data_IF_917598169498
#
_entry.id   IF_917598169498
#
_cell.length_a   1.000
_cell.length_b   1.000
_cell.length_c   1.000
_cell.angle_alpha   90.00
_cell.angle_beta   90.00
_cell.angle_gamma   90.00
#
_symmetry.space_group_name_H-M   'P 1'
#
loop_
_entity.id
_entity.type
_entity.pdbx_description
1 polymer ?
#
# COMPACT_ATOMS: atom_id res chain seq x y z
N UNK A 1 4.40 4.13 -26.71
CA UNK A 1 5.12 2.63 -26.66
C UNK A 1 6.00 3.30 -25.95
N UNK A 2 6.42 3.01 -24.59
CA UNK A 2 7.13 3.86 -23.79
C UNK A 2 8.51 2.97 -23.37
N UNK A 3 8.69 1.81 -23.96
CA UNK A 3 10.11 1.25 -24.27
C UNK A 3 10.23 0.01 -22.46
N UNK A 4 8.85 -0.11 -22.03
CA UNK A 4 8.90 -0.93 -20.38
C UNK A 4 9.58 -1.94 -20.92
N UNK A 5 10.58 -2.48 -20.18
CA UNK A 5 10.80 -3.79 -20.31
C UNK A 5 10.23 -5.04 -19.36
N UNK A 6 9.68 -5.85 -19.51
CA UNK A 6 9.29 -6.90 -18.81
C UNK A 6 7.68 -7.08 -19.20
N UNK A 7 7.05 -8.09 -17.93
CA UNK A 7 5.79 -8.02 -17.81
C UNK A 7 5.52 -6.91 -16.98
N UNK A 8 3.73 -6.27 -17.93
CA UNK A 8 3.25 -5.02 -16.75
C UNK A 8 2.73 -5.73 -15.54
N UNK A 9 2.87 -5.34 -14.54
CA UNK A 9 1.79 -5.32 -13.18
C UNK A 9 0.67 -4.59 -13.27
N UNK A 10 -0.25 -4.12 -13.10
CA UNK A 10 -1.32 -3.75 -12.55
C UNK A 10 -2.57 -3.91 -11.66
N UNK A 11 -2.60 -3.18 -10.97
CA UNK A 11 -3.54 -3.53 -9.58
C UNK A 11 -4.97 -2.63 -10.08
N UNK A 12 -6.28 -3.51 -9.90
CA UNK A 12 -7.32 -3.24 -10.16
C UNK A 12 -7.85 -2.80 -8.95
N UNK A 13 -8.15 -1.70 -8.53
CA UNK A 13 -9.05 -1.78 -7.02
C UNK A 13 -10.53 -1.10 -6.99
N UNK A 14 -11.09 -1.74 -6.00
CA UNK A 14 -12.13 -0.80 -6.04
C UNK A 14 -12.17 0.51 -5.16
N UNK A 15 -12.67 1.40 -5.22
CA UNK A 15 -12.04 2.63 -4.54
C UNK A 15 -12.52 2.98 -3.66
N UNK A 16 -13.99 2.11 -2.94
CA UNK A 16 -14.69 1.79 -1.77
C UNK A 16 -14.31 0.65 -0.93
N UNK A 17 -13.10 0.20 -1.32
CA UNK A 17 -12.87 -0.80 -1.00
C UNK A 17 -12.03 -0.86 0.06
N UNK A 18 -11.99 -1.44 1.21
CA UNK A 18 -10.95 -1.41 2.96
C UNK A 18 -10.20 -2.77 3.02
N UNK A 19 -9.20 -2.24 3.64
CA UNK A 19 -8.61 -3.48 4.28
C UNK A 19 -8.13 -4.72 3.14
N UNK A 20 -7.62 -3.94 2.33
CA UNK A 20 -7.22 -4.62 1.14
C UNK A 20 -7.79 -5.54 0.43
N UNK A 21 -9.63 -5.47 1.03
CA UNK A 21 -10.06 -6.26 0.11
C UNK A 21 -10.72 -5.55 -1.68
N UNK A 22 -11.46 -6.02 -2.09
CA UNK A 22 -11.44 -5.16 -3.44
C UNK A 22 -10.10 -5.31 -4.57
N UNK A 23 -9.45 -5.88 -4.30
CA UNK A 23 -7.82 -5.92 -5.38
C UNK A 23 -7.78 -6.95 -5.83
N UNK A 24 -7.20 -6.84 -7.60
CA UNK A 24 -6.80 -7.46 -8.42
C UNK A 24 -6.04 -7.33 -8.61
N UNK A 25 -4.70 -8.06 -9.03
CA UNK A 25 -3.54 -8.18 -9.81
C UNK A 25 -3.87 -8.58 -11.07
N UNK A 26 -3.51 -8.08 -12.46
CA UNK A 26 -3.84 -8.29 -13.62
C UNK A 26 -2.16 -8.13 -14.62
N UNK A 27 -1.84 -8.72 -15.37
CA UNK A 27 -0.62 -8.84 -16.66
C UNK A 27 -0.89 -8.14 -17.85
N UNK A 28 -1.94 -8.67 -17.89
CA UNK A 28 -2.63 -8.21 -19.46
C UNK A 28 -4.08 -6.96 -19.78
N UNK A 29 -4.03 -6.17 -20.55
CA UNK A 29 -5.50 -6.63 -21.04
C UNK A 29 -6.30 -7.55 -21.48
N UNK A 30 -5.96 -8.27 -21.75
CA UNK A 30 -6.61 -9.64 -22.23
C UNK A 30 -7.09 -10.50 -20.66
N UNK A 31 -6.37 -10.11 -19.77
CA UNK A 31 -6.32 -11.21 -18.81
C UNK A 31 -7.76 -9.93 -17.98
N UNK A 32 -7.49 -8.55 -18.04
CA UNK A 32 -8.70 -7.53 -17.72
C UNK A 32 -10.09 -8.17 -18.21
N UNK A 33 -10.24 -8.33 -19.58
CA UNK A 33 -11.38 -8.79 -20.42
C UNK A 33 -11.96 -9.66 -20.34
N UNK A 34 -11.36 -11.20 -19.50
CA UNK A 34 -11.30 -12.33 -19.31
C UNK A 34 -11.41 -13.00 -18.14
N UNK A 35 -11.91 -11.51 -17.13
CA UNK A 35 -11.63 -12.11 -15.49
C UNK A 35 -12.63 -13.11 -15.38
N UNK A 36 -12.72 -13.89 -14.60
CA UNK A 36 -13.17 -15.11 -14.28
C UNK A 36 -14.34 -14.33 -13.23
N UNK A 37 -15.04 -15.42 -12.74
CA UNK A 37 -16.25 -14.60 -11.84
C UNK A 37 -16.02 -14.82 -10.31
N UNK A 38 -14.91 -15.07 -9.82
CA UNK A 38 -14.26 -14.90 -8.65
C UNK A 38 -13.74 -14.17 -8.58
N UNK A 39 -12.57 -13.16 -9.42
CA UNK A 39 -11.94 -12.35 -9.82
C UNK A 39 -12.70 -11.12 -9.74
N UNK A 40 -14.21 -11.16 -10.23
CA UNK A 40 -15.16 -10.15 -10.94
C UNK A 40 -16.02 -9.72 -9.11
N UNK A 41 -16.12 -11.14 -8.48
CA UNK A 41 -16.95 -10.80 -7.57
C UNK A 41 -16.21 -10.17 -6.61
N UNK A 42 -14.86 -10.58 -6.36
CA UNK A 42 -13.33 -10.29 -5.47
C UNK A 42 -13.83 -8.99 -5.55
N UNK A 43 -13.75 -7.90 -6.82
CA UNK A 43 -13.55 -6.81 -7.46
C UNK A 43 -14.58 -5.80 -7.00
N UNK A 44 -15.94 -6.39 -6.94
CA UNK A 44 -17.49 -5.59 -6.90
C UNK A 44 -17.94 -5.93 -5.19
N UNK A 45 -17.80 -6.62 -5.12
CA UNK A 45 -18.31 -6.93 -3.30
C UNK A 45 -17.18 -6.63 -2.45
N UNK A 46 -17.65 -5.39 -1.66
CA UNK A 46 -17.00 -3.97 -0.46
C UNK A 46 -17.80 -4.83 0.82
N UNK A 47 -17.03 -4.38 1.32
CA UNK A 47 -17.27 -4.91 3.18
C UNK A 47 -18.70 -4.04 3.34
N UNK A 48 -19.85 -4.79 3.56
CA UNK A 48 -21.43 -4.43 4.03
C UNK A 48 -22.01 -4.62 2.52
N UNK A 49 -21.94 -5.34 1.69
CA UNK A 49 -22.90 -5.76 0.54
C UNK A 49 -22.53 -4.79 -0.61
N UNK A 50 -22.04 -3.69 -0.38
CA UNK A 50 -22.04 -2.52 -1.66
C UNK A 50 -21.81 -2.76 -2.89
N UNK A 51 -21.98 -3.01 -3.99
CA UNK A 51 -21.44 -2.82 -5.14
C UNK A 51 -20.46 -1.78 -5.64
N UNK A 52 -19.07 -1.97 -6.20
CA UNK A 52 -18.21 -0.98 -6.26
C UNK A 52 -18.74 -0.22 -7.41
N UNK A 53 -18.78 0.93 -7.48
CA UNK A 53 -19.38 2.14 -8.26
C UNK A 53 -17.96 2.40 -9.73
N UNK A 54 -16.80 2.34 -9.13
CA UNK A 54 -15.12 2.66 -9.38
C UNK A 54 -14.35 2.23 -9.19
N UNK A 55 -13.57 2.16 -10.28
CA UNK A 55 -11.97 1.41 -9.98
C UNK A 55 -11.30 1.89 -10.22
N UNK A 56 -9.99 2.15 -9.29
CA UNK A 56 -8.72 2.48 -9.92
C UNK A 56 -8.14 1.14 -10.55
N UNK A 57 -7.20 1.96 -11.58
CA UNK A 57 -5.77 1.60 -12.28
C UNK A 57 -4.83 2.11 -11.74
N UNK A 58 -3.86 0.82 -10.89
CA UNK A 58 -2.68 2.04 -10.84
C UNK A 58 -1.56 0.52 -11.10
N UNK A 59 -0.55 0.98 -11.50
CA UNK A 59 0.84 0.58 -11.88
C UNK A 59 1.17 -0.52 -10.58
N UNK A 60 1.76 -1.76 -10.64
CA UNK A 60 1.98 -2.40 -9.51
C UNK A 60 3.81 -1.86 -9.64
N UNK A 61 4.48 -1.28 -8.66
CA UNK A 61 5.53 -0.73 -8.19
C UNK A 61 6.32 -1.84 -7.46
N UNK A 62 7.36 -2.69 -7.38
CA UNK A 62 7.86 -3.66 -6.98
C UNK A 62 8.61 -3.03 -5.61
N UNK A 63 8.20 -3.65 -4.30
CA UNK A 63 9.07 -3.09 -3.17
C UNK A 63 10.44 -3.42 -3.00
N UNK A 64 10.81 -2.49 -3.13
CA UNK A 64 12.35 -2.79 -2.90
C UNK A 64 13.26 -3.01 -1.69
N UNK A 65 11.92 -3.01 -0.29
CA UNK A 65 12.89 -3.18 1.14
C UNK A 65 12.55 -4.64 1.31
N UNK A 66 13.32 -5.38 1.49
CA UNK A 66 14.21 -6.60 1.92
C UNK A 66 14.58 -6.69 3.51
N UNK A 67 14.02 -7.40 4.08
CA UNK A 67 14.96 -7.98 5.60
C UNK A 67 15.04 -9.69 5.27
N UNK A 68 16.24 -9.87 4.94
CA UNK A 68 16.28 -11.16 5.32
C UNK A 68 15.60 -11.94 3.65
N UNK A 69 14.71 -13.13 3.83
CA UNK A 69 13.76 -13.29 3.03
C UNK A 69 12.45 -12.89 2.77
N UNK A 70 12.29 -11.86 3.80
CA UNK A 70 11.20 -10.93 4.09
C UNK A 70 10.95 -10.17 3.02
N UNK A 71 10.08 -9.97 2.34
CA UNK A 71 9.87 -8.53 1.69
C UNK A 71 8.99 -7.62 2.77
N UNK A 72 9.57 -6.64 3.01
CA UNK A 72 8.96 -5.54 4.24
C UNK A 72 8.20 -4.15 3.12
N UNK A 73 7.28 -3.23 3.99
CA UNK A 73 7.39 -2.39 3.50
C UNK A 73 6.79 -1.12 5.04
N UNK A 74 6.89 -0.15 4.91
CA UNK A 74 7.41 0.69 6.45
C UNK A 74 5.50 1.14 6.43
N UNK A 75 5.42 1.44 7.58
CA UNK A 75 3.87 1.65 7.94
C UNK A 75 4.15 3.04 9.02
N UNK A 76 3.74 4.39 8.94
CA UNK A 76 3.52 5.69 9.41
C UNK A 76 2.54 5.82 10.09
N UNK A 77 2.33 6.22 11.00
CA UNK A 77 1.57 6.68 11.84
C UNK A 77 1.45 8.16 12.84
N UNK A 78 0.36 9.06 12.04
CA UNK A 78 0.63 10.37 12.59
C UNK A 78 -0.37 10.62 13.38
N UNK A 79 -0.42 11.57 14.50
CA UNK A 79 -1.88 12.27 15.11
C UNK A 79 -1.74 13.38 15.60
N UNK A 80 -2.62 14.39 15.12
CA UNK A 80 -2.90 16.09 15.45
C UNK A 80 -1.58 16.63 14.45
N UNK A 81 -0.85 16.06 13.87
CA UNK A 81 -0.34 17.08 12.88
C UNK A 81 1.19 16.84 13.21
N UNK A 82 1.12 16.20 14.46
CA UNK A 82 2.83 16.20 14.67
C UNK A 82 3.28 14.43 15.39
N UNK A 83 4.51 14.06 15.01
CA UNK A 83 4.96 12.55 15.36
C UNK A 83 4.50 11.85 14.57
N UNK A 84 5.49 11.16 13.30
CA UNK A 84 5.40 9.76 13.27
C UNK A 84 5.89 8.40 13.69
N UNK A 85 4.84 7.34 14.43
CA UNK A 85 5.54 6.33 15.13
C UNK A 85 5.65 5.44 13.94
N UNK A 86 6.60 4.50 13.48
CA UNK A 86 6.51 3.32 12.62
C UNK A 86 6.65 1.87 12.76
N UNK A 87 6.04 1.21 12.36
CA UNK A 87 6.26 -0.06 12.56
C UNK A 87 6.18 -0.29 10.71
N UNK A 88 7.05 -2.00 10.37
CA UNK A 88 7.02 -2.56 8.90
C UNK A 88 5.60 -3.79 9.66
N UNK A 89 5.50 -3.70 7.80
CA UNK A 89 4.11 -5.39 7.95
C UNK A 89 5.98 -5.50 6.92
N UNK A 90 6.06 -7.59 7.26
CA UNK A 90 6.60 -8.26 7.02
C UNK A 90 6.21 -9.90 6.18
N UNK A 91 6.55 -10.36 5.12
CA UNK A 91 5.69 -11.21 4.75
C UNK A 91 6.95 -12.32 3.85
N UNK A 92 7.54 -13.24 4.41
CA UNK A 92 8.67 -14.29 3.86
C UNK A 92 7.68 -14.99 3.05
N UNK A 93 6.38 -14.96 2.59
CA UNK A 93 5.39 -15.66 1.49
C UNK A 93 5.07 -14.94 0.43
N UNK A 94 5.31 -13.79 0.33
CA UNK A 94 4.95 -12.89 -1.00
C UNK A 94 6.04 -12.34 -1.62
N UNK A 95 5.50 -12.38 -2.60
CA UNK A 95 6.17 -11.67 -3.57
C UNK A 95 6.71 -10.03 -3.39
N UNK A 96 7.47 -9.24 -4.07
CA UNK A 96 7.72 -7.99 -4.17
C UNK A 96 6.24 -7.10 -4.24
N UNK A 97 5.51 -7.61 -5.38
CA UNK A 97 4.45 -6.87 -5.98
C UNK A 97 3.36 -7.01 -4.85
N UNK A 98 3.23 -8.22 -4.24
CA UNK A 98 1.95 -8.65 -3.58
C UNK A 98 1.39 -7.39 -2.23
N UNK A 99 0.50 -7.33 -2.10
CA UNK A 99 -0.25 -6.80 -1.03
C UNK A 99 -0.14 -7.07 0.17
N UNK A 100 0.96 -6.38 0.71
CA UNK A 100 1.40 -7.42 2.30
C UNK A 100 0.01 -6.75 3.77
N UNK A 101 -0.85 -6.11 3.32
CA UNK A 101 -1.78 -5.75 4.06
C UNK A 101 -2.66 -7.42 3.92
N UNK A 102 -2.66 -8.48 5.08
CA UNK A 102 -2.71 -9.78 5.11
C UNK A 102 -3.16 -10.64 6.30
N UNK A 103 -3.69 -11.12 6.43
CA UNK A 103 -3.98 -11.95 7.56
C UNK A 103 -2.31 -12.38 8.19
N UNK A 104 -1.76 -12.74 7.66
CA UNK A 104 -0.15 -13.84 7.58
C UNK A 104 0.90 -12.80 7.76
N UNK A 105 0.41 -11.40 7.21
CA UNK A 105 1.28 -9.96 7.35
C UNK A 105 1.86 -10.08 8.93
N UNK A 106 3.40 -10.40 9.31
CA UNK A 106 4.23 -10.13 10.38
C UNK A 106 4.14 -8.53 10.60
N UNK A 107 3.70 -8.29 11.86
CA UNK A 107 4.04 -6.69 12.32
C UNK A 107 6.00 -6.36 13.09
N UNK A 108 6.62 -5.74 12.43
CA UNK A 108 7.58 -5.96 13.18
C UNK A 108 8.16 -4.04 13.57
N UNK A 109 9.01 -3.87 14.42
CA UNK A 109 8.92 -2.84 15.29
C UNK A 109 11.11 -2.39 14.45
N UNK A 110 11.18 -1.13 14.53
CA UNK A 110 12.42 -0.49 13.91
C UNK A 110 13.79 -1.61 14.59
N UNK A 111 13.69 -1.57 15.80
CA UNK A 111 14.14 -2.23 16.75
C UNK A 111 14.42 -3.83 16.46
N UNK A 112 13.77 -4.44 15.92
CA UNK A 112 14.00 -5.67 15.25
C UNK A 112 14.27 -5.75 13.88
N UNK A 113 14.23 -4.54 13.40
CA UNK A 113 14.63 -4.87 11.87
C UNK A 113 16.35 -4.11 12.16
N UNK A 114 17.04 -3.57 13.01
CA UNK A 114 18.10 -3.41 13.41
C UNK A 114 18.53 -4.27 14.10
N UNK A 115 17.99 -5.16 15.06
CA UNK A 115 18.40 -6.09 15.46
C UNK A 115 19.07 -7.48 14.79
N UNK A 116 18.12 -7.31 13.30
CA UNK A 116 18.22 -8.66 12.32
C UNK A 116 19.40 -8.35 11.24
N UNK A 117 19.73 -7.17 11.37
CA UNK A 117 20.87 -6.71 10.65
C UNK A 117 20.14 -5.30 9.59
N UNK A 118 19.15 -4.97 9.85
CA UNK A 118 18.77 -4.41 9.03
C UNK A 118 19.06 -2.53 8.92
N UNK A 119 20.00 -2.55 9.59
CA UNK A 119 20.51 -0.82 9.83
C UNK A 119 20.39 0.02 8.50
N UNK A 120 20.82 0.10 7.34
CA UNK A 120 20.71 0.37 6.11
C UNK A 120 19.13 0.80 5.96
N UNK A 121 18.38 -0.13 5.96
CA UNK A 121 16.75 0.08 5.73
C UNK A 121 16.25 1.02 6.94
N UNK A 122 16.57 0.89 7.69
CA UNK A 122 16.54 2.38 9.06
C UNK A 122 17.33 3.51 8.74
N UNK A 123 18.87 3.48 8.09
CA UNK A 123 19.00 4.77 7.80
C UNK A 123 18.99 5.27 7.17
N UNK A 124 18.17 5.03 5.31
CA UNK A 124 18.21 5.85 4.29
C UNK A 124 16.86 5.64 3.92
N UNK A 125 16.39 4.53 4.06
CA UNK A 125 14.82 4.32 3.45
C UNK A 125 13.85 4.92 4.50
N UNK A 126 14.25 4.66 5.87
CA UNK A 126 13.01 5.56 6.94
C UNK A 126 13.33 6.94 6.52
N UNK A 127 14.00 7.62 6.52
CA UNK A 127 14.51 8.99 6.37
C UNK A 127 13.34 9.46 5.03
N UNK A 128 13.96 9.18 3.93
CA UNK A 128 12.82 9.78 3.14
C UNK A 128 11.55 8.63 3.51
N UNK A 129 10.96 8.29 4.04
CA UNK A 129 9.73 7.14 4.25
C UNK A 129 9.28 8.16 5.14
N UNK A 130 9.78 8.84 6.16
CA UNK A 130 9.54 9.76 7.08
C UNK A 130 8.74 11.12 7.20
N UNK A 131 10.27 11.74 6.10
CA UNK A 131 10.10 12.83 5.46
C UNK A 131 8.51 12.62 4.60
N UNK A 132 8.16 11.98 4.02
CA UNK A 132 6.95 11.61 2.53
C UNK A 132 5.90 11.56 4.05
N UNK A 133 6.03 11.22 4.95
CA UNK A 133 4.90 10.75 6.04
C UNK A 133 4.34 12.32 7.11
N UNK A 134 5.40 12.99 7.28
CA UNK A 134 5.77 14.46 7.34
C UNK A 134 4.59 15.31 6.75
N UNK A 135 5.31 15.13 5.00
CA UNK A 135 4.50 15.84 4.32
C UNK A 135 3.43 16.08 3.68
N UNK A 136 2.83 14.52 4.32
CA UNK A 136 1.56 14.12 3.87
C UNK A 136 0.52 14.64 5.26
N UNK A 137 0.77 14.34 6.48
CA UNK A 137 0.33 14.95 7.62
C UNK A 137 0.51 16.59 7.41
N UNK A 138 1.47 17.05 6.64
CA UNK A 138 1.28 18.60 6.91
C UNK A 138 -0.19 18.85 5.97
N UNK A 139 -0.09 18.41 5.03
CA UNK A 139 -1.23 19.06 3.56
C UNK A 139 -2.45 18.08 4.04
N UNK A 140 -2.54 17.31 4.92
CA UNK A 140 -4.03 16.52 5.65
C UNK A 140 -4.39 17.65 6.62
N UNK A 141 -3.22 17.94 7.43
CA UNK A 141 -3.43 19.31 8.21
C UNK A 141 -4.07 20.66 7.56
N UNK A 142 -3.59 21.03 6.30
CA UNK A 142 -3.73 22.08 5.73
C UNK A 142 -5.78 22.14 4.53
N UNK A 143 -5.72 20.76 4.53
CA UNK A 143 -6.92 20.22 3.78
C UNK A 143 -8.50 20.32 4.64
N UNK A 144 -8.05 19.47 6.03
CA UNK A 144 -8.92 19.80 7.46
C UNK A 144 -8.96 21.55 7.78
N UNK A 145 -8.10 22.45 7.87
CA UNK A 145 -8.35 23.69 8.18
C UNK A 145 -9.30 24.56 7.05
N UNK A 146 -8.84 24.41 5.39
CA UNK A 146 -9.98 24.67 4.83
C UNK A 146 -11.12 23.94 4.96
N UNK A 147 -11.24 22.53 4.73
CA UNK A 147 -12.89 22.33 5.28
C UNK A 147 -13.85 22.66 6.27
N UNK A 148 -12.71 23.00 7.81
CA UNK A 148 -13.51 23.52 8.56
C UNK A 148 -13.40 25.37 8.20
N UNK A 149 -13.32 25.81 7.56
CA UNK A 149 -13.38 27.13 7.46
C UNK A 149 -14.78 27.47 6.87
N UNK A 150 -15.19 25.86 5.92
CA UNK A 150 -16.05 26.33 5.02
C UNK A 150 -17.42 25.78 5.76
N UNK A 151 -17.34 25.56 7.22
CA UNK A 151 -18.30 25.18 7.49
C UNK A 151 -18.54 26.24 8.92
N UNK A 152 -18.39 27.32 8.51
CA UNK A 152 -18.68 28.66 9.32
C UNK A 152 -19.84 29.49 8.89
#
# INVERSE_FOLDING_TARGET
>A
EHGVEGEPVLFVKNDSGTYGLGIIEIHSGDELLNLSKRKVNRLTYGKGGRNAVDFLLQEGVPTALKLADSVIEPCFYGAGGHGCSAFYRANDKKGVNSNLNTPSTRFISPEEITSAGGDDIIGSADTWHALTAELAMLAMGAELAELSGQVG
#
